data_IF_530292006343
#
_entry.id   IF_530292006343
#
_cell.length_a   1.000
_cell.length_b   1.000
_cell.length_c   1.000
_cell.angle_alpha   90.00
_cell.angle_beta   90.00
_cell.angle_gamma   90.00
#
_symmetry.space_group_name_H-M   'P 1'
#
loop_
_entity.id
_entity.type
_entity.pdbx_description
1 polymer ?
#
# COMPACT_ATOMS: atom_id res chain seq x y z
N UNK A 1 -15.20 5.73 3.00
CA UNK A 1 -14.74 4.57 2.08
C UNK A 1 -15.51 3.84 0.84
N UNK A 2 -16.11 3.28 1.30
CA UNK A 2 -17.38 2.84 0.19
C UNK A 2 -17.74 3.77 -1.05
N UNK A 3 -17.89 4.75 -1.21
CA UNK A 3 -17.89 5.73 -1.69
C UNK A 3 -16.83 6.78 -2.78
N UNK A 4 -15.44 6.71 -1.70
CA UNK A 4 -14.31 6.85 -2.29
C UNK A 4 -14.16 5.80 -2.83
N UNK A 5 -14.64 4.81 -2.80
CA UNK A 5 -14.06 3.46 -4.03
C UNK A 5 -14.56 3.49 -5.13
N UNK A 6 -16.02 3.52 -4.92
CA UNK A 6 -16.65 3.83 -6.21
C UNK A 6 -16.28 5.55 -6.97
N UNK A 7 -15.52 6.49 -6.63
CA UNK A 7 -15.72 7.69 -6.98
C UNK A 7 -13.73 7.12 -7.70
N UNK A 8 -12.99 6.32 -6.90
CA UNK A 8 -11.92 6.01 -7.87
C UNK A 8 -12.29 5.14 -9.35
N UNK A 9 -13.03 4.10 -9.35
CA UNK A 9 -13.56 3.58 -10.49
C UNK A 9 -14.24 4.78 -11.53
N UNK A 10 -14.89 5.60 -11.30
CA UNK A 10 -15.65 6.46 -12.36
C UNK A 10 -15.25 7.30 -12.62
N UNK A 11 -13.80 8.09 -12.10
CA UNK A 11 -13.17 9.23 -11.94
C UNK A 11 -12.97 9.57 -13.41
N UNK A 12 -13.13 10.97 -14.40
CA UNK A 12 -12.76 11.01 -15.46
C UNK A 12 -11.52 11.82 -15.32
N UNK A 13 -10.87 12.08 -14.23
CA UNK A 13 -9.45 12.41 -13.98
C UNK A 13 -8.27 11.68 -13.35
N UNK A 14 -7.29 11.27 -13.57
CA UNK A 14 -6.62 10.96 -12.88
C UNK A 14 -6.06 11.52 -11.45
N UNK A 15 -6.69 12.64 -11.45
CA UNK A 15 -6.12 13.81 -10.19
C UNK A 15 -7.18 13.69 -8.93
N UNK A 16 -8.76 13.09 -9.76
CA UNK A 16 -9.64 12.61 -8.67
C UNK A 16 -9.42 11.59 -8.42
N UNK A 17 -8.75 10.38 -9.12
CA UNK A 17 -8.93 8.98 -9.20
C UNK A 17 -7.49 8.97 -7.76
N UNK A 18 -6.48 9.73 -8.28
CA UNK A 18 -5.29 9.92 -6.57
C UNK A 18 -5.71 10.48 -4.84
N UNK A 19 -6.69 11.64 -5.34
CA UNK A 19 -7.54 11.80 -4.48
C UNK A 19 -8.48 11.35 -3.62
N UNK A 20 -9.35 10.77 -4.42
CA UNK A 20 -10.20 9.52 -3.99
C UNK A 20 -9.14 8.44 -3.00
N UNK A 21 -8.47 8.20 -3.74
CA UNK A 21 -7.62 6.72 -3.16
C UNK A 21 -6.14 7.56 -1.88
N UNK A 22 -6.03 8.63 -1.89
CA UNK A 22 -5.21 8.99 -0.61
C UNK A 22 -6.79 9.35 0.28
N UNK A 23 -7.62 10.07 0.25
CA UNK A 23 -9.05 9.71 1.23
C UNK A 23 -9.32 8.45 1.52
N UNK A 24 -9.26 7.52 0.82
CA UNK A 24 -9.16 5.84 0.90
C UNK A 24 -8.41 5.77 2.31
N UNK A 25 -6.77 5.82 1.69
CA UNK A 25 -6.00 5.53 2.91
C UNK A 25 -6.40 6.13 4.41
N UNK A 26 -6.24 7.41 4.20
CA UNK A 26 -6.95 8.42 5.39
C UNK A 26 -8.09 8.17 6.14
N UNK A 27 -9.00 7.19 5.45
CA UNK A 27 -10.12 6.00 6.29
C UNK A 27 -8.86 5.18 6.70
N UNK A 28 -8.45 4.77 6.19
CA UNK A 28 -7.54 3.41 6.63
C UNK A 28 -6.61 3.33 8.36
N UNK A 29 -6.20 4.99 7.99
CA UNK A 29 -5.39 5.50 9.43
C UNK A 29 -6.67 5.65 10.29
N UNK A 30 -7.78 6.22 10.14
CA UNK A 30 -8.81 6.34 10.87
C UNK A 30 -9.38 4.89 11.17
N UNK A 31 -9.31 3.78 10.85
CA UNK A 31 -10.07 2.41 11.33
C UNK A 31 -9.20 2.19 12.55
N UNK A 32 -7.19 2.36 12.03
CA UNK A 32 -6.27 1.57 13.05
C UNK A 32 -6.17 2.55 14.50
N UNK A 33 -6.56 3.65 14.27
CA UNK A 33 -6.90 5.02 15.18
C UNK A 33 -7.77 4.43 16.00
N UNK A 34 -8.87 4.00 15.08
CA UNK A 34 -10.54 3.27 15.82
C UNK A 34 -9.80 2.20 16.74
N UNK A 35 -9.21 0.94 16.12
CA UNK A 35 -9.34 -0.11 16.44
C UNK A 35 -8.07 -0.20 17.49
N UNK A 36 -7.42 0.96 18.22
CA UNK A 36 -6.66 0.69 19.02
C UNK A 36 -5.08 0.37 18.56
N UNK A 37 -4.85 0.89 17.65
CA UNK A 37 -3.43 0.61 16.38
C UNK A 37 -2.51 1.88 16.67
N UNK A 38 -1.65 2.15 17.28
CA UNK A 38 -1.47 3.88 17.18
C UNK A 38 -0.22 3.92 16.02
N UNK A 39 0.75 2.69 16.62
CA UNK A 39 1.60 2.65 15.52
C UNK A 39 1.90 2.33 13.41
N UNK A 40 0.43 1.26 13.69
CA UNK A 40 0.20 1.69 12.27
C UNK A 40 -0.39 2.70 11.70
N UNK A 41 -1.17 3.33 12.74
CA UNK A 41 -1.78 4.70 12.42
C UNK A 41 -1.15 5.81 11.63
N UNK A 42 0.36 5.79 12.86
CA UNK A 42 1.26 6.84 12.45
C UNK A 42 2.09 6.61 10.50
N UNK A 43 2.53 5.39 11.10
CA UNK A 43 3.04 4.73 9.29
C UNK A 43 2.09 4.72 8.24
N UNK A 44 0.79 4.12 8.27
CA UNK A 44 -0.08 4.69 7.15
C UNK A 44 -0.16 5.74 6.91
N UNK A 45 -0.54 7.17 7.72
CA UNK A 45 -0.38 8.32 8.07
C UNK A 45 0.66 8.57 7.05
N UNK A 46 1.95 8.45 7.08
CA UNK A 46 2.91 9.07 6.47
C UNK A 46 3.57 8.37 5.47
N UNK A 47 3.43 6.93 5.37
CA UNK A 47 3.43 6.04 3.86
C UNK A 47 1.96 6.85 3.03
N UNK A 48 0.94 7.12 3.27
CA UNK A 48 -0.18 7.48 2.36
C UNK A 48 0.07 9.25 1.90
N UNK A 49 0.68 9.44 2.20
CA UNK A 49 1.12 10.82 2.60
C UNK A 49 2.20 11.01 1.31
N UNK A 50 3.20 10.41 1.62
CA UNK A 50 4.53 10.24 0.67
C UNK A 50 4.29 9.53 -0.50
N UNK A 51 2.80 8.64 -0.92
CA UNK A 51 2.86 7.54 -2.06
C UNK A 51 1.79 8.71 -2.77
N UNK A 52 1.23 9.33 -2.38
CA UNK A 52 0.20 10.52 -2.55
C UNK A 52 0.77 12.03 -3.30
N UNK A 53 1.69 12.45 -2.90
CA UNK A 53 2.78 13.18 -3.29
C UNK A 53 3.42 12.60 -4.37
N UNK A 54 4.08 11.40 -4.35
CA UNK A 54 4.79 10.69 -5.25
C UNK A 54 3.84 10.19 -6.86
N UNK A 55 2.27 10.19 -6.41
CA UNK A 55 1.35 9.62 -7.53
C UNK A 55 1.22 11.32 -8.41
N UNK A 56 1.19 12.38 -7.28
CA UNK A 56 0.59 13.78 -8.16
C UNK A 56 2.09 13.94 -8.82
N UNK A 57 3.48 13.54 -8.25
CA UNK A 57 4.48 14.14 -9.56
C UNK A 57 4.45 13.14 -10.41
N UNK A 58 4.61 12.34 -10.19
CA UNK A 58 4.43 11.05 -11.58
C UNK A 58 3.28 11.63 -12.81
N UNK A 59 2.13 11.77 -12.15
CA UNK A 59 1.45 12.15 -13.15
C UNK A 59 1.19 13.90 -14.19
N UNK A 60 2.00 14.89 -13.04
CA UNK A 60 2.96 15.82 -13.62
C UNK A 60 3.19 16.08 -14.77
N UNK A 61 4.20 14.76 -14.73
CA UNK A 61 5.00 14.65 -15.93
C UNK A 61 4.53 13.67 -17.01
N UNK A 62 3.15 13.39 -16.94
CA UNK A 62 2.85 12.18 -17.90
C UNK A 62 1.72 12.92 -18.76
N UNK A 63 1.54 12.31 -20.25
CA UNK A 63 0.79 12.97 -20.86
C UNK A 63 -0.64 12.86 -20.59
N UNK A 64 -1.44 13.82 -21.52
CA UNK A 64 -2.92 13.63 -20.92
C UNK A 64 -3.34 12.07 -21.46
N UNK A 65 -4.46 11.72 -20.75
CA UNK A 65 -4.94 10.37 -21.06
C UNK A 65 -5.43 10.84 -22.54
N UNK A 66 -5.23 9.62 -23.19
CA UNK A 66 -6.05 9.04 -24.82
C UNK A 66 -7.31 8.34 -23.78
N UNK A 67 -8.40 8.91 -24.38
CA UNK A 67 -10.03 7.86 -24.11
C UNK A 67 -9.39 6.83 -24.58
N UNK A 68 -9.30 5.61 -23.69
CA UNK A 68 -9.33 4.36 -24.30
C UNK A 68 -10.78 3.74 -24.74
N UNK A 69 -10.66 3.38 -26.07
CA UNK A 69 -11.76 3.06 -26.91
C UNK A 69 -12.48 1.51 -26.45
N UNK A 70 -12.60 0.72 -25.23
CA UNK A 70 -13.08 -0.62 -25.10
C UNK A 70 -14.36 -0.44 -24.94
N UNK A 71 -14.70 -2.09 -25.66
CA UNK A 71 -16.13 -2.86 -26.56
C UNK A 71 -16.65 -2.45 -25.06
N UNK A 72 -17.49 -2.81 -24.97
CA UNK A 72 -18.95 -2.64 -23.57
C UNK A 72 -19.00 -3.87 -23.20
N UNK A 73 -18.87 -4.58 -23.78
CA UNK A 73 -18.64 -6.30 -23.90
C UNK A 73 -17.28 -6.84 -22.94
N UNK A 74 -15.93 -6.32 -22.76
CA UNK A 74 -14.66 -6.27 -22.09
C UNK A 74 -15.08 -5.55 -20.90
N UNK A 75 -15.34 -4.74 -21.02
CA UNK A 75 -16.00 -3.97 -19.75
C UNK A 75 -16.93 -5.09 -18.84
N UNK A 76 -17.91 -5.40 -19.43
CA UNK A 76 -18.67 -5.88 -18.44
C UNK A 76 -18.06 -7.32 -17.74
N UNK A 77 -17.02 -8.81 -18.76
CA UNK A 77 -16.06 -9.48 -18.34
C UNK A 77 -15.51 -9.20 -17.30
N UNK A 78 -14.82 -7.70 -17.38
CA UNK A 78 -13.76 -7.50 -15.95
C UNK A 78 -14.55 -7.20 -15.11
N UNK A 79 -15.64 -6.70 -15.51
CA UNK A 79 -16.75 -6.01 -13.68
C UNK A 79 -17.12 -7.90 -13.35
N UNK A 80 -17.69 -8.51 -13.71
CA UNK A 80 -17.63 -9.74 -13.32
C UNK A 80 -16.65 -10.40 -13.06
N UNK A 81 -15.39 -10.37 -13.55
CA UNK A 81 -14.22 -10.93 -12.40
C UNK A 81 -14.14 -10.12 -11.36
N UNK A 82 -13.85 -8.96 -11.53
CA UNK A 82 -13.85 -8.03 -10.27
C UNK A 82 -14.48 -8.38 -8.76
N UNK A 83 -15.46 -8.54 -9.26
CA UNK A 83 -16.92 -8.48 -8.25
C UNK A 83 -16.80 -9.98 -7.70
N UNK A 84 -16.43 -11.06 -8.74
CA UNK A 84 -16.11 -12.75 -8.25
C UNK A 84 -14.99 -12.48 -7.30
N UNK A 85 -14.20 -11.95 -8.00
CA UNK A 85 -12.78 -12.18 -6.68
C UNK A 85 -13.23 -11.42 -5.40
N UNK A 86 -13.36 -10.35 -5.55
CA UNK A 86 -13.95 -9.27 -4.40
C UNK A 86 -14.69 -10.16 -3.01
N UNK A 87 -15.52 -10.99 -4.11
CA UNK A 87 -16.70 -12.39 -3.43
C UNK A 87 -15.60 -13.10 -2.46
N UNK A 88 -15.30 -14.01 -3.18
CA UNK A 88 -14.82 -15.04 -3.10
C UNK A 88 -13.62 -15.19 -2.05
N UNK A 89 -12.84 -13.81 -1.77
CA UNK A 89 -11.91 -13.33 -0.93
C UNK A 89 -12.56 -13.06 0.23
N UNK A 90 -14.04 -11.97 0.25
CA UNK A 90 -14.74 -11.75 1.47
C UNK A 90 -15.42 -13.10 2.25
N UNK A 91 -15.80 -14.16 1.49
CA UNK A 91 -16.52 -15.34 1.96
C UNK A 91 -15.49 -15.66 2.66
N UNK A 92 -14.11 -15.50 1.85
CA UNK A 92 -12.83 -16.98 2.75
C UNK A 92 -12.14 -15.95 3.82
N UNK A 93 -12.45 -14.77 4.02
CA UNK A 93 -11.86 -13.65 5.23
C UNK A 93 -13.26 -14.08 6.30
N UNK A 94 -14.66 -14.10 6.08
CA UNK A 94 -15.57 -14.37 6.97
C UNK A 94 -15.27 -16.12 7.67
N UNK A 95 -15.15 -16.95 6.49
CA UNK A 95 -14.81 -18.08 6.65
C UNK A 95 -13.78 -18.36 7.99
N UNK A 96 -12.49 -17.62 7.37
CA UNK A 96 -11.43 -18.29 7.93
C UNK A 96 -11.13 -17.58 9.79
N UNK A 97 -12.09 -16.27 9.49
CA UNK A 97 -11.91 -15.68 11.05
C UNK A 97 -13.27 -16.26 11.95
N UNK A 98 -14.58 -16.96 11.35
CA UNK A 98 -14.81 -17.44 12.28
C UNK A 98 -14.62 -18.89 12.77
N UNK A 99 -13.59 -19.60 12.45
CA UNK A 99 -13.60 -20.93 12.77
C UNK A 99 -12.10 -20.69 13.29
N UNK A 100 -11.61 -20.44 14.46
CA UNK A 100 -10.24 -20.08 15.50
C UNK A 100 -9.82 -21.56 16.22
N UNK A 101 -9.25 -22.46 15.46
CA UNK A 101 -9.23 -23.89 15.96
C UNK A 101 -8.15 -23.84 17.58
N UNK A 102 -7.28 -23.04 17.22
CA UNK A 102 -6.15 -22.74 18.13
C UNK A 102 -6.16 -21.56 18.96
N UNK A 103 -5.72 -21.11 20.48
CA UNK A 103 -5.67 -20.06 21.17
C UNK A 103 -4.68 -19.11 20.51
N UNK A 104 -4.75 -18.24 20.88
CA UNK A 104 -4.03 -16.84 20.38
C UNK A 104 -2.32 -16.95 21.14
N UNK A 105 -1.29 -17.29 20.37
CA UNK A 105 -0.15 -16.90 20.92
C UNK A 105 0.10 -14.88 21.62
N UNK A 106 -0.90 -14.38 21.80
CA UNK A 106 -0.78 -13.25 21.88
C UNK A 106 0.05 -13.16 23.20
N UNK A 107 -0.72 -14.40 24.27
CA UNK A 107 -0.37 -14.13 26.03
C UNK A 107 1.38 -14.49 26.13
N UNK A 108 2.16 -15.05 24.75
CA UNK A 108 3.75 -15.24 25.13
C UNK A 108 3.82 -13.46 25.02
N UNK A 109 3.66 -12.83 24.13
CA UNK A 109 4.23 -11.20 24.06
C UNK A 109 3.45 -10.29 24.75
N UNK A 110 2.61 -10.53 25.68
CA UNK A 110 2.06 -9.90 26.93
C UNK A 110 3.68 -9.58 27.87
N UNK A 111 4.54 -10.99 28.00
CA UNK A 111 5.54 -10.52 28.49
C UNK A 111 6.51 -9.91 27.78
N UNK A 112 6.35 -9.00 27.11
CA UNK A 112 7.38 -8.60 26.38
C UNK A 112 8.32 -7.37 26.73
N UNK A 113 7.59 -7.08 28.61
CA UNK A 113 8.66 -6.41 29.52
C UNK A 113 10.01 -6.89 29.87
N UNK A 114 9.35 -8.22 30.33
CA UNK A 114 10.17 -9.02 31.02
C UNK A 114 11.73 -9.53 30.13
N UNK A 115 10.49 -10.09 28.83
CA UNK A 115 11.44 -10.84 27.87
C UNK A 115 12.70 -9.93 27.55
N UNK A 116 11.95 -8.55 27.17
CA UNK A 116 12.88 -8.01 25.91
C UNK A 116 13.02 -6.26 26.82
N UNK A 117 12.65 -6.22 27.91
CA UNK A 117 12.41 -4.68 28.06
C UNK A 117 11.69 -3.59 27.95
N UNK A 118 11.08 -3.88 26.83
CA UNK A 118 10.07 -3.49 25.78
C UNK A 118 8.46 -2.95 26.28
N UNK A 119 8.49 -1.62 26.88
CA UNK A 119 6.61 -1.25 26.73
C UNK A 119 5.94 -1.33 25.89
N UNK A 120 6.69 -0.54 24.38
CA UNK A 120 5.67 -1.19 23.16
C UNK A 120 5.88 -2.25 23.09
N UNK A 121 4.81 -3.54 23.09
CA UNK A 121 4.83 -4.46 22.60
C UNK A 121 4.91 -4.83 21.13
N UNK A 122 4.33 -3.72 20.21
CA UNK A 122 4.32 -3.99 19.23
C UNK A 122 5.67 -3.53 18.33
N UNK A 123 6.47 -2.79 19.10
CA UNK A 123 7.92 -2.12 18.54
C UNK A 123 8.91 -3.31 18.80
N UNK A 124 8.50 -4.32 20.36
CA UNK A 124 9.54 -5.39 21.05
C UNK A 124 8.66 -6.59 20.07
N UNK A 125 7.68 -6.94 19.08
CA UNK A 125 7.83 -8.08 18.31
C UNK A 125 8.20 -7.81 17.58
N UNK A 126 8.39 -6.43 16.34
CA UNK A 126 8.78 -5.87 15.12
C UNK A 126 10.71 -5.84 15.74
N UNK A 127 11.18 -5.71 16.32
CA UNK A 127 12.68 -5.38 17.14
C UNK A 127 13.46 -6.92 17.63
N UNK A 128 12.62 -7.14 18.42
CA UNK A 128 13.49 -8.44 19.32
C UNK A 128 12.73 -9.36 18.61
N UNK A 129 11.42 -9.56 19.25
CA UNK A 129 10.85 -11.27 18.75
C UNK A 129 11.51 -11.73 17.50
N UNK A 130 10.44 -10.79 16.35
CA UNK A 130 10.86 -10.67 14.86
C UNK A 130 11.67 -10.02 14.26
N UNK A 131 12.73 -9.74 14.90
CA UNK A 131 13.64 -8.57 13.86
C UNK A 131 14.17 -9.27 12.67
N UNK A 132 14.20 -10.55 12.63
CA UNK A 132 14.92 -11.07 11.31
C UNK A 132 13.38 -10.80 10.45
N UNK A 133 12.28 -10.88 10.70
CA UNK A 133 11.48 -10.09 9.35
C UNK A 133 11.77 -8.71 8.86
N UNK A 134 11.74 -7.69 9.85
CA UNK A 134 12.48 -6.44 10.27
C UNK A 134 13.42 -5.52 9.23
N UNK A 135 14.22 -6.69 9.79
CA UNK A 135 15.83 -6.57 8.83
C UNK A 135 15.94 -7.09 7.24
N UNK A 136 14.85 -7.62 7.08
CA UNK A 136 14.20 -8.68 5.53
C UNK A 136 13.61 -7.27 4.82
N UNK A 137 12.81 -6.96 5.76
CA UNK A 137 12.08 -5.54 5.10
C UNK A 137 12.53 -4.09 4.48
N UNK A 138 13.69 -4.09 5.71
CA UNK A 138 14.82 -2.94 5.42
C UNK A 138 15.61 -3.32 4.55
N UNK A 139 15.69 -4.37 3.97
CA UNK A 139 16.71 -4.52 3.18
C UNK A 139 15.75 -4.65 1.60
N UNK A 140 14.42 -4.89 1.32
CA UNK A 140 13.65 -4.88 0.62
C UNK A 140 13.45 -3.38 0.11
N UNK A 141 12.89 -2.20 1.15
CA UNK A 141 13.09 -1.32 0.76
C UNK A 141 14.30 -0.42 0.29
N UNK A 142 15.36 -0.96 0.85
CA UNK A 142 16.87 -0.60 0.49
C UNK A 142 17.63 -0.71 -1.02
N UNK A 143 16.80 -1.98 -1.23
CA UNK A 143 17.10 -2.19 -2.59
C UNK A 143 16.33 -1.56 -3.61
N UNK A 144 14.79 -1.30 -3.33
CA UNK A 144 13.74 -0.47 -4.22
C UNK A 144 14.53 1.01 -4.35
N UNK A 145 14.96 1.81 -3.46
CA UNK A 145 15.18 3.32 -3.51
C UNK A 145 17.04 2.95 -4.24
N UNK A 146 17.65 1.85 -4.15
CA UNK A 146 18.92 1.58 -4.62
C UNK A 146 18.42 1.36 -6.30
N UNK A 147 17.45 0.79 -6.89
CA UNK A 147 16.51 0.49 -7.73
C UNK A 147 16.43 1.84 -8.67
N UNK A 148 15.73 2.57 -8.04
CA UNK A 148 14.93 4.04 -8.25
C UNK A 148 16.23 4.86 -8.61
N UNK A 149 17.18 4.47 -7.81
CA UNK A 149 18.52 5.93 -8.03
C UNK A 149 18.97 5.48 -9.64
N UNK A 150 19.22 3.86 -9.49
CA UNK A 150 20.30 3.59 -10.61
C UNK A 150 19.50 3.93 -11.80
N UNK A 151 17.82 3.79 -12.20
CA UNK A 151 16.49 3.82 -13.24
C UNK A 151 17.34 5.35 -13.75
N UNK A 152 16.89 6.48 -12.81
CA UNK A 152 17.23 7.89 -12.69
C UNK A 152 18.62 8.14 -13.45
N UNK A 153 19.81 7.37 -12.73
CA UNK A 153 21.08 7.92 -13.29
C UNK A 153 21.07 6.93 -14.00
N UNK A 154 20.82 5.95 -14.89
CA UNK A 154 21.15 5.28 -16.13
C UNK A 154 20.68 6.27 -17.45
N UNK A 155 19.59 6.24 -17.34
CA UNK A 155 18.55 7.52 -17.47
C UNK A 155 19.03 8.93 -18.53
N UNK A 156 19.58 9.66 -17.55
CA UNK A 156 19.94 10.58 -17.76
C UNK A 156 21.73 10.45 -18.76
N UNK A 157 22.35 9.13 -18.12
CA UNK A 157 23.67 9.13 -18.73
C UNK A 157 22.93 8.65 -20.15
N UNK A 158 22.00 8.29 -20.78
CA UNK A 158 22.38 7.89 -22.08
C UNK A 158 20.99 8.83 -22.99
N UNK A 159 20.93 9.77 -22.36
CA UNK A 159 20.78 11.38 -22.71
C UNK A 159 21.38 12.14 -23.14
N UNK A 160 22.83 12.11 -22.28
CA UNK A 160 23.83 12.91 -22.49
C UNK A 160 24.53 12.82 -23.74
N UNK A 161 25.18 10.89 -23.60
CA UNK A 161 25.37 10.90 -24.65
C UNK A 161 24.94 10.71 -26.28
N UNK A 162 23.68 10.91 -26.02
CA UNK A 162 23.20 11.57 -27.42
C UNK A 162 22.39 12.93 -27.92
N UNK A 163 23.18 13.78 -26.81
CA UNK A 163 22.60 14.92 -27.27
C UNK A 163 24.57 15.39 -27.38
N UNK A 164 25.70 14.95 -27.47
CA UNK A 164 27.24 15.35 -27.65
C UNK A 164 27.27 14.34 -29.12
N UNK A 165 26.31 13.69 -29.59
CA UNK A 165 26.32 13.16 -30.72
C UNK A 165 25.64 13.78 -32.32
N UNK A 166 25.38 14.99 -31.77
CA UNK A 166 25.06 16.23 -33.14
C UNK A 166 26.17 17.11 -33.23
#
# INVERSE_FOLDING_TARGET
MIICALIVLFAESRLTSIVAVGTLGFFVVFFFALFRAPDLALTQLVVETVTTVLFLLCIYHLPRFRKEISSVGFKAVNAVISVGVGLVVTMLALSANSNRFFESISHFYEKANELAGANNIVNAILVDFRGFDTMLEILVLSMAGLGVYVLIKLRLAGRNENEGTK
#
